data_IF_872277348622
#
_entry.id   IF_872277348622
#
_cell.length_a   1.000
_cell.length_b   1.000
_cell.length_c   1.000
_cell.angle_alpha   90.00
_cell.angle_beta   90.00
_cell.angle_gamma   90.00
#
_symmetry.space_group_name_H-M   'P 1'
#
loop_
_entity.id
_entity.type
_entity.pdbx_description
1 polymer ?
#
# COMPACT_ATOMS: atom_id res chain seq x y z
N UNK A 1 21.41 -1.14 2.47
CA UNK A 1 22.61 -0.87 3.27
C UNK A 1 23.60 -0.38 2.48
N UNK A 2 23.62 1.41 2.91
CA UNK A 2 24.78 1.69 1.90
C UNK A 2 26.58 2.10 3.10
N UNK A 3 27.31 1.42 2.51
CA UNK A 3 28.77 1.33 3.32
C UNK A 3 29.59 1.97 2.62
N UNK A 4 30.16 3.07 3.28
CA UNK A 4 31.60 4.01 2.76
C UNK A 4 32.83 4.16 3.44
N UNK A 5 32.66 3.28 4.77
CA UNK A 5 33.98 3.19 5.31
C UNK A 5 33.80 2.17 6.71
N UNK A 6 34.37 1.62 6.95
CA UNK A 6 34.23 -0.22 7.96
C UNK A 6 34.46 0.65 9.13
N UNK A 7 34.87 2.15 9.61
CA UNK A 7 34.47 2.79 10.82
C UNK A 7 33.92 4.13 10.85
N UNK A 8 33.62 4.66 11.85
CA UNK A 8 33.29 5.95 12.29
C UNK A 8 34.63 7.00 11.81
N UNK A 9 34.79 7.81 11.62
CA UNK A 9 35.82 8.64 11.43
C UNK A 9 35.34 10.67 11.82
N UNK A 10 36.12 11.54 12.21
CA UNK A 10 36.28 12.48 12.79
C UNK A 10 35.80 13.53 11.34
N UNK A 11 34.35 13.75 11.46
CA UNK A 11 33.44 14.17 10.55
C UNK A 11 34.40 15.72 9.38
N UNK A 12 35.23 16.78 10.53
CA UNK A 12 36.28 17.70 10.37
C UNK A 12 37.41 17.24 9.35
N UNK A 13 37.75 16.14 9.89
CA UNK A 13 38.89 15.32 8.76
C UNK A 13 38.58 14.56 7.73
N UNK A 14 37.25 14.22 7.68
CA UNK A 14 36.51 13.51 6.47
C UNK A 14 35.59 13.83 5.62
N UNK A 15 35.35 15.65 5.99
CA UNK A 15 34.50 16.45 5.35
C UNK A 15 35.07 16.82 3.91
N UNK A 16 34.36 16.33 2.83
CA UNK A 16 34.93 16.94 1.46
C UNK A 16 35.64 15.96 0.55
N UNK A 17 36.01 14.70 1.44
CA UNK A 17 36.69 14.15 1.22
C UNK A 17 35.86 12.56 0.96
N UNK A 18 35.42 11.78 2.06
CA UNK A 18 34.64 10.72 2.73
C UNK A 18 33.14 11.40 2.18
N UNK A 19 32.81 10.44 0.56
CA UNK A 19 30.61 10.95 0.79
C UNK A 19 30.37 10.39 1.85
N UNK A 20 29.41 11.29 1.82
CA UNK A 20 28.49 11.02 3.42
C UNK A 20 27.33 9.37 2.52
N UNK A 21 27.31 8.55 3.47
CA UNK A 21 26.37 7.29 3.20
C UNK A 21 25.04 7.78 3.11
N UNK A 22 24.47 8.66 3.58
CA UNK A 22 23.14 9.19 3.81
C UNK A 22 22.66 10.20 2.80
N UNK A 23 23.71 10.49 1.78
CA UNK A 23 23.79 11.56 0.98
C UNK A 23 23.65 10.46 -0.22
N UNK A 24 24.67 9.39 -0.10
CA UNK A 24 24.48 8.16 -1.48
C UNK A 24 23.30 7.30 -1.23
N UNK A 25 22.46 7.01 -0.13
CA UNK A 25 21.46 6.37 0.14
C UNK A 25 19.92 7.51 -0.25
N UNK A 26 20.28 8.43 -0.41
CA UNK A 26 19.12 9.59 -1.13
C UNK A 26 18.95 9.72 -2.99
N UNK A 27 20.65 9.44 -3.03
CA UNK A 27 20.56 9.45 -4.50
C UNK A 27 20.18 7.81 -4.96
N UNK A 28 20.19 6.98 -4.45
CA UNK A 28 19.62 5.60 -4.57
C UNK A 28 17.99 5.74 -4.27
N UNK A 29 17.64 6.33 -3.44
CA UNK A 29 16.01 6.56 -3.14
C UNK A 29 15.76 7.22 -4.48
N UNK A 30 16.26 8.19 -4.90
CA UNK A 30 15.58 8.89 -6.25
C UNK A 30 16.22 8.37 -7.76
N UNK A 31 16.40 6.92 -7.68
CA UNK A 31 16.56 6.14 -9.00
C UNK A 31 15.23 5.42 -8.88
N UNK A 32 14.53 4.69 -7.67
CA UNK A 32 13.00 4.33 -7.74
C UNK A 32 12.32 5.49 -7.52
N UNK A 33 12.33 6.58 -6.72
CA UNK A 33 11.02 7.46 -6.49
C UNK A 33 11.62 8.82 -6.87
N UNK A 34 10.40 9.72 -7.82
CA UNK A 34 10.94 11.20 -7.78
C UNK A 34 10.23 11.81 -6.70
N UNK A 35 11.76 12.44 -5.97
CA UNK A 35 11.54 13.00 -4.42
C UNK A 35 10.53 14.21 -5.00
N UNK A 36 9.91 14.68 -5.30
CA UNK A 36 9.18 15.61 -6.02
C UNK A 36 7.16 15.26 -5.97
N UNK A 37 7.77 14.41 -6.47
CA UNK A 37 6.15 14.27 -7.14
C UNK A 37 5.55 12.95 -6.09
N UNK A 38 6.37 11.97 -5.83
CA UNK A 38 6.72 10.61 -5.33
C UNK A 38 6.46 9.84 -6.01
N UNK A 39 6.32 10.02 -7.56
CA UNK A 39 6.28 8.60 -8.51
C UNK A 39 7.08 7.78 -8.80
N UNK A 40 6.69 6.21 -8.55
CA UNK A 40 7.35 5.43 -8.65
C UNK A 40 8.11 5.23 -10.16
N UNK A 41 8.87 4.34 -9.93
CA UNK A 41 9.40 4.07 -12.02
C UNK A 41 7.89 3.31 -12.71
N UNK A 42 8.09 3.92 -14.05
CA UNK A 42 7.44 3.11 -14.38
C UNK A 42 6.71 1.41 -14.78
N UNK A 43 8.20 0.59 -14.56
CA UNK A 43 8.00 -0.81 -14.14
C UNK A 43 7.05 -1.26 -12.85
N UNK A 44 7.13 -0.29 -12.35
CA UNK A 44 6.04 -0.43 -10.77
C UNK A 44 5.20 0.10 -10.89
N UNK A 45 4.25 0.45 -11.83
CA UNK A 45 3.05 1.02 -12.00
C UNK A 45 2.35 -0.02 -13.27
N UNK A 46 1.09 0.35 -13.18
CA UNK A 46 -0.12 -0.61 -13.85
C UNK A 46 -0.95 0.08 -14.91
N UNK A 47 -1.41 0.13 -16.00
CA UNK A 47 -2.37 0.72 -16.94
C UNK A 47 -3.72 0.68 -15.66
N UNK A 48 -4.83 1.97 -15.39
CA UNK A 48 -5.57 2.10 -14.61
C UNK A 48 -7.05 1.79 -15.74
N UNK A 49 -8.05 0.73 -15.55
CA UNK A 49 -8.79 0.41 -16.67
C UNK A 49 -9.75 1.62 -16.56
N UNK A 50 -11.03 1.81 -17.02
CA UNK A 50 -12.06 2.82 -17.33
C UNK A 50 -13.06 1.81 -16.23
N UNK A 51 -12.77 0.83 -16.05
CA UNK A 51 -14.05 0.01 -14.73
C UNK A 51 -13.18 0.31 -13.06
N UNK A 52 -12.13 0.49 -13.12
CA UNK A 52 -11.17 0.70 -11.96
C UNK A 52 -11.82 2.19 -11.42
N UNK A 53 -11.39 3.29 -12.64
CA UNK A 53 -11.23 4.37 -12.72
C UNK A 53 -13.04 4.91 -11.82
N UNK A 54 -14.12 4.35 -13.05
CA UNK A 54 -15.60 3.87 -12.69
C UNK A 54 -15.96 3.64 -11.12
N UNK A 55 -15.49 2.71 -10.83
CA UNK A 55 -15.34 2.30 -9.25
C UNK A 55 -14.91 3.74 -8.51
N UNK A 56 -13.39 3.99 -8.49
CA UNK A 56 -12.77 4.86 -7.73
C UNK A 56 -13.44 6.29 -7.42
N UNK A 57 -14.30 6.67 -8.84
CA UNK A 57 -14.99 7.83 -8.88
C UNK A 57 -16.70 7.27 -7.66
N UNK A 58 -17.12 6.06 -7.75
CA UNK A 58 -18.45 5.71 -6.91
C UNK A 58 -17.75 5.70 -5.45
N UNK A 59 -16.89 5.18 -5.24
CA UNK A 59 -16.29 5.03 -3.93
C UNK A 59 -15.97 6.11 -3.55
N UNK A 60 -15.22 7.16 -3.80
CA UNK A 60 -15.04 8.49 -3.59
C UNK A 60 -16.14 9.70 -3.17
N UNK A 61 -16.82 9.44 -4.37
CA UNK A 61 -18.34 10.11 -4.03
C UNK A 61 -19.17 9.45 -2.98
N UNK A 62 -18.98 8.52 -2.28
CA UNK A 62 -19.68 7.98 -1.33
C UNK A 62 -18.96 8.01 0.11
N UNK A 63 -17.78 8.18 0.03
CA UNK A 63 -17.16 8.09 1.07
C UNK A 63 -16.59 9.56 1.23
N UNK A 64 -16.30 10.77 0.54
CA UNK A 64 -16.65 11.99 0.52
C UNK A 64 -15.30 12.69 0.93
N UNK A 65 -15.17 13.75 2.54
CA UNK A 65 -13.94 13.82 2.97
C UNK A 65 -13.94 12.44 4.03
N UNK A 66 -14.40 11.19 3.76
CA UNK A 66 -13.73 10.54 4.88
C UNK A 66 -12.29 9.60 4.38
N UNK A 67 -12.52 9.82 3.07
CA UNK A 67 -11.39 9.48 2.09
C UNK A 67 -9.77 10.34 2.65
N UNK A 68 -9.69 11.13 2.96
CA UNK A 68 -8.50 12.05 4.07
C UNK A 68 -8.82 12.16 5.45
N UNK A 69 -10.12 12.26 6.23
CA UNK A 69 -10.57 12.67 7.60
C UNK A 69 -10.24 11.64 8.38
N UNK A 70 -9.93 10.16 8.09
CA UNK A 70 -9.34 8.97 8.42
C UNK A 70 -8.00 9.27 9.01
N UNK A 71 -7.15 10.10 8.68
CA UNK A 71 -5.83 10.20 8.82
C UNK A 71 -5.50 11.39 9.78
N UNK A 72 -4.47 11.38 10.84
CA UNK A 72 -4.25 12.30 11.99
C UNK A 72 -3.30 13.35 11.22
N UNK A 73 -3.98 14.11 10.20
CA UNK A 73 -2.60 15.42 9.67
C UNK A 73 -1.87 16.12 10.71
N UNK A 74 -1.28 15.97 10.25
CA UNK A 74 -0.14 17.02 11.25
C UNK A 74 -0.31 18.57 10.68
N UNK A 75 -1.05 19.54 11.47
CA UNK A 75 -0.51 21.04 10.85
C UNK A 75 -1.09 21.02 9.36
N UNK A 76 -0.76 21.91 8.40
CA UNK A 76 -1.41 21.90 7.00
C UNK A 76 -0.75 21.47 5.81
N UNK A 77 -0.27 19.65 6.44
CA UNK A 77 0.16 19.01 5.55
C UNK A 77 -1.09 18.67 4.23
N UNK A 78 -0.86 18.82 3.19
CA UNK A 78 -1.64 18.14 1.98
C UNK A 78 -1.73 16.58 1.18
N UNK A 79 -3.22 16.31 1.28
CA UNK A 79 -2.61 14.71 0.55
C UNK A 79 -2.19 15.18 -0.71
N UNK A 80 -1.59 14.12 -1.67
CA UNK A 80 -0.39 13.59 -2.84
C UNK A 80 -1.42 13.92 -3.84
N UNK A 81 -2.98 14.29 -3.72
CA UNK A 81 -3.32 14.71 -5.07
C UNK A 81 -4.84 15.50 -4.29
N UNK A 82 -5.45 16.27 -5.01
CA UNK A 82 -6.56 16.75 -4.69
C UNK A 82 -7.78 15.90 -5.12
N UNK A 83 -7.73 15.43 -5.78
CA UNK A 83 -8.89 14.36 -6.42
C UNK A 83 -9.32 13.72 -5.67
N UNK A 84 -10.33 13.23 -4.82
CA UNK A 84 -10.37 11.94 -3.82
C UNK A 84 -10.46 10.71 -4.80
N UNK A 85 -10.93 10.81 -5.68
CA UNK A 85 -10.69 9.59 -7.21
C UNK A 85 -9.72 9.10 -7.08
N UNK A 86 -7.65 9.86 -7.66
CA UNK A 86 -7.33 9.84 -7.65
C UNK A 86 -6.45 9.21 -6.65
N UNK A 87 -6.81 9.86 -5.06
CA UNK A 87 -6.28 9.46 -4.00
C UNK A 87 -6.74 7.64 -3.62
N UNK A 88 -8.38 7.66 -3.97
CA UNK A 88 -8.65 5.99 -4.10
C UNK A 88 -8.09 5.31 -5.17
N UNK A 89 -7.65 5.82 -6.42
CA UNK A 89 -7.02 4.61 -7.35
C UNK A 89 -5.13 4.61 -6.72
N UNK A 90 -4.64 6.26 -6.45
CA UNK A 90 -3.34 6.00 -5.82
C UNK A 90 -2.93 5.04 -4.68
N UNK A 91 -4.49 4.58 -3.68
CA UNK A 91 -4.50 3.66 -2.48
C UNK A 91 -4.31 2.18 -3.03
N UNK A 92 -5.22 2.14 -3.82
CA UNK A 92 -5.63 0.72 -4.22
C UNK A 92 -4.62 -0.21 -5.74
N UNK A 93 -4.24 0.91 -6.48
CA UNK A 93 -3.69 0.43 -7.85
C UNK A 93 -2.69 1.27 -8.18
N UNK A 94 -2.16 2.55 -7.09
CA UNK A 94 -0.98 2.77 -7.25
C UNK A 94 0.03 2.40 -6.61
N UNK A 95 1.37 2.46 -7.38
CA UNK A 95 2.27 2.08 -6.33
C UNK A 95 2.70 3.15 -5.72
N UNK A 96 3.68 3.17 -4.38
CA UNK A 96 4.07 3.88 -3.44
C UNK A 96 5.50 3.41 -2.61
N UNK A 97 5.94 3.88 -2.29
CA UNK A 97 7.32 3.34 -1.40
C UNK A 97 7.22 4.58 0.44
N UNK A 98 7.72 3.67 0.80
CA UNK A 98 7.77 4.37 2.31
C UNK A 98 9.02 3.83 2.85
N UNK A 99 9.61 4.58 3.19
CA UNK A 99 10.69 4.63 4.62
C UNK A 99 10.50 4.41 5.95
N UNK A 100 10.35 3.20 6.39
CA UNK A 100 9.56 2.78 7.51
C UNK A 100 10.79 2.51 8.52
N UNK A 101 12.00 2.29 8.72
CA UNK A 101 12.99 2.52 9.34
C UNK A 101 14.41 2.92 8.96
N UNK A 102 14.99 3.36 9.76
CA UNK A 102 16.63 4.09 9.78
C UNK A 102 17.19 3.43 10.60
N UNK A 103 18.89 3.44 9.93
CA UNK A 103 19.70 2.82 11.08
C UNK A 103 21.18 3.76 10.07
N UNK A 104 21.90 3.36 11.02
CA UNK A 104 23.31 4.26 11.07
C UNK A 104 24.11 6.14 11.17
N UNK A 105 22.13 6.11 12.08
CA UNK A 105 22.00 7.32 12.66
C UNK A 105 21.54 7.44 14.15
N UNK A 106 22.75 8.29 15.01
CA UNK A 106 22.10 8.19 16.39
C UNK A 106 21.00 9.43 16.59
N UNK A 107 20.25 8.96 17.67
CA UNK A 107 19.37 10.32 17.75
C UNK A 107 20.11 11.79 18.04
N UNK A 108 19.60 12.69 17.49
CA UNK A 108 20.02 13.89 17.51
C UNK A 108 20.88 14.62 19.02
N UNK A 109 20.32 14.39 20.30
CA UNK A 109 20.40 14.93 21.38
C UNK A 109 21.88 13.74 21.72
N UNK A 110 22.40 12.77 21.42
CA UNK A 110 23.24 12.14 21.17
C UNK A 110 24.00 12.13 19.98
N UNK A 111 24.20 12.88 19.15
CA UNK A 111 25.11 12.88 18.17
C UNK A 111 26.27 13.95 18.01
N UNK A 112 27.80 12.90 18.28
CA UNK A 112 28.67 13.83 17.86
C UNK A 112 29.30 13.94 16.39
N UNK A 113 30.51 14.59 16.45
CA UNK A 113 30.94 15.35 15.25
C UNK A 113 31.54 13.91 14.32
N UNK A 114 30.81 12.65 14.25
CA UNK A 114 31.46 11.39 13.74
C UNK A 114 30.32 11.52 12.11
N UNK A 115 31.30 11.40 11.18
CA UNK A 115 31.14 11.17 9.93
C UNK A 115 31.12 9.22 9.91
N UNK A 116 29.37 8.94 9.18
CA UNK A 116 28.79 7.67 9.66
C UNK A 116 28.90 6.97 8.85
N UNK A 117 29.83 5.65 8.92
CA UNK A 117 30.51 4.61 7.54
C UNK A 117 29.42 4.15 7.63
N UNK A 118 28.31 3.91 7.54
CA UNK A 118 26.61 3.16 6.69
C UNK A 118 25.24 4.21 6.83
N UNK A 119 25.24 3.78 6.21
CA UNK A 119 23.46 3.90 6.67
C UNK A 119 22.71 3.19 5.92
N UNK A 120 21.75 2.85 6.59
CA UNK A 120 20.77 1.40 6.24
C UNK A 120 19.34 2.09 6.42
N UNK A 121 18.50 1.82 5.54
CA UNK A 121 16.87 1.95 5.72
C UNK A 121 16.12 0.85 5.56
N UNK A 122 14.80 1.24 5.70
CA UNK A 122 13.62 -0.26 5.51
C UNK A 122 12.91 0.59 4.83
N UNK A 123 12.97 -0.08 3.74
CA UNK A 123 11.67 0.59 2.43
C UNK A 123 10.86 -0.73 2.72
N UNK A 124 9.40 -0.30 2.70
CA UNK A 124 8.01 -1.14 1.96
C UNK A 124 7.78 -0.44 0.87
N UNK A 125 7.28 -1.26 -0.03
CA UNK A 125 6.66 -0.89 -1.04
C UNK A 125 5.34 -1.58 -1.03
N UNK A 126 4.53 -0.69 -1.43
CA UNK A 126 3.15 -1.35 -1.99
C UNK A 126 2.88 -1.20 -3.67
N UNK A 127 2.62 -2.15 -4.07
CA UNK A 127 2.31 -2.60 -5.73
C UNK A 127 1.02 -2.98 -6.34
N UNK A 128 0.68 -2.47 -7.65
CA UNK A 128 -0.75 -2.83 -7.82
C UNK A 128 -1.22 -4.33 -7.99
N UNK A 129 -2.74 -4.90 -7.73
CA UNK A 129 -2.52 -5.57 -7.78
C UNK A 129 -2.20 -7.10 -8.74
N UNK A 130 -2.28 -6.37 -9.36
CA UNK A 130 -1.67 -7.32 -10.83
C UNK A 130 -0.46 -7.70 -11.50
N UNK A 131 0.10 -6.89 -10.58
CA UNK A 131 2.12 -7.01 -10.59
C UNK A 131 2.40 -7.97 -10.00
N UNK A 132 3.74 -8.50 -10.53
CA UNK A 132 4.03 -9.70 -10.23
C UNK A 132 5.29 -9.13 -8.96
N UNK A 133 5.15 -9.52 -7.81
CA UNK A 133 5.73 -9.05 -6.94
C UNK A 133 7.35 -9.48 -6.16
N UNK A 134 7.88 -10.71 -7.11
CA UNK A 134 9.00 -11.52 -6.92
C UNK A 134 9.43 -10.91 -8.50
N UNK A 135 8.79 -10.39 -9.30
CA UNK A 135 10.07 -9.67 -10.04
C UNK A 135 9.92 -8.50 -10.15
N UNK A 136 8.77 -7.98 -9.28
CA UNK A 136 8.97 -6.22 -8.94
C UNK A 136 10.70 -6.11 -7.77
N UNK A 137 10.27 -6.72 -6.98
CA UNK A 137 11.70 -7.25 -6.02
C UNK A 137 12.76 -7.05 -6.64
N UNK A 138 12.70 -8.05 -7.54
CA UNK A 138 14.03 -8.36 -8.05
C UNK A 138 14.32 -6.90 -8.98
N UNK A 139 14.05 -6.55 -9.61
CA UNK A 139 14.09 -5.36 -10.31
C UNK A 139 14.46 -3.94 -9.78
N UNK A 140 13.51 -3.81 -8.00
CA UNK A 140 13.98 -2.84 -7.55
C UNK A 140 15.37 -2.68 -7.08
N UNK A 141 15.61 -4.56 -6.76
CA UNK A 141 17.08 -4.62 -5.35
C UNK A 141 18.05 -4.30 -7.17
N UNK A 142 18.33 -5.03 -7.97
CA UNK A 142 19.23 -4.53 -9.25
C UNK A 142 19.09 -3.08 -9.61
N UNK A 143 18.30 -2.28 -9.59
CA UNK A 143 18.10 -1.10 -9.69
C UNK A 143 18.78 0.02 -8.37
N UNK A 144 18.87 -0.61 -7.29
CA UNK A 144 19.59 -0.14 -5.82
C UNK A 144 21.60 -0.79 -5.68
N UNK A 145 21.56 -1.94 -6.24
CA UNK A 145 22.84 -2.65 -6.63
C UNK A 145 24.00 -2.18 -7.61
N UNK A 146 22.83 -1.57 -8.68
CA UNK A 146 23.63 -1.82 -10.22
C UNK A 146 24.57 -0.12 -10.04
N UNK A 147 25.87 -0.31 -10.41
CA UNK A 147 26.46 1.00 -10.41
C UNK A 147 26.28 1.75 -9.16
N UNK A 148 26.89 1.68 -7.99
CA UNK A 148 26.29 2.49 -6.86
C UNK A 148 27.27 3.51 -6.84
N UNK A 149 26.81 4.85 -6.49
CA UNK A 149 27.18 6.26 -6.66
C UNK A 149 28.55 6.23 -5.74
N UNK A 150 29.70 6.56 -6.38
CA UNK A 150 31.05 6.58 -5.72
C UNK A 150 31.95 5.32 -5.88
N UNK A 151 31.28 4.21 -6.18
CA UNK A 151 31.44 2.76 -6.17
C UNK A 151 31.47 2.19 -4.42
N UNK A 152 30.28 2.64 -3.71
CA UNK A 152 29.88 2.65 -2.48
C UNK A 152 29.47 0.78 -2.14
N UNK A 153 29.70 0.28 -1.41
CA UNK A 153 29.13 -0.74 -0.79
C UNK A 153 27.67 -0.68 -0.89
N UNK A 154 26.61 -1.37 -1.54
CA UNK A 154 25.48 -1.15 -1.47
C UNK A 154 24.87 -2.86 -1.74
N UNK A 155 24.06 -2.99 -0.55
CA UNK A 155 23.17 -4.25 -0.13
C UNK A 155 21.61 -4.04 0.02
N UNK A 156 21.15 -4.96 -0.85
CA UNK A 156 20.00 -4.90 -0.75
C UNK A 156 19.04 -6.03 -0.18
N UNK A 157 18.82 -6.41 0.69
CA UNK A 157 18.00 -7.56 1.30
C UNK A 157 16.97 -7.68 1.13
N UNK A 158 16.36 -8.60 0.46
CA UNK A 158 14.54 -8.81 -0.15
C UNK A 158 13.84 -9.79 0.96
N UNK A 159 12.93 -9.06 1.87
CA UNK A 159 11.76 -9.98 2.69
C UNK A 159 10.94 -10.66 1.77
N UNK A 160 10.20 -11.26 2.14
CA UNK A 160 9.43 -12.23 1.60
C UNK A 160 8.20 -11.38 0.54
N UNK A 161 8.57 -10.72 -1.04
CA UNK A 161 7.51 -10.51 -1.30
C UNK A 161 6.37 -10.86 -1.64
N UNK A 162 5.05 -10.21 -1.80
CA UNK A 162 3.89 -10.73 -1.90
C UNK A 162 2.83 -9.63 -2.70
N UNK A 163 2.47 -11.14 -4.05
CA UNK A 163 1.88 -10.17 -4.72
C UNK A 163 0.38 -10.31 -4.92
N UNK A 164 -0.18 -8.94 -5.00
CA UNK A 164 -1.91 -8.62 -4.46
C UNK A 164 -2.75 -9.66 -5.40
N UNK A 165 -3.72 -9.70 -5.12
CA UNK A 165 -4.86 -10.15 -5.78
C UNK A 165 -5.77 -9.06 -5.82
N UNK A 166 -6.55 -9.27 -7.24
CA UNK A 166 -7.47 -8.72 -8.16
C UNK A 166 -8.77 -9.48 -8.05
N UNK A 167 -9.57 -9.21 -7.60
CA UNK A 167 -11.07 -9.70 -7.96
C UNK A 167 -11.32 -9.73 -9.22
N UNK A 168 -12.33 -11.06 -9.74
CA UNK A 168 -12.95 -11.71 -10.96
C UNK A 168 -14.10 -10.46 -10.84
N UNK A 169 -14.93 -10.27 -11.97
CA UNK A 169 -16.10 -9.44 -12.10
C UNK A 169 -17.66 -10.53 -11.52
N UNK A 170 -17.95 -9.89 -10.39
CA UNK A 170 -19.04 -10.64 -10.20
C UNK A 170 -20.04 -11.02 -11.20
N UNK A 171 -20.56 -12.08 -10.96
CA UNK A 171 -21.72 -12.46 -11.86
C UNK A 171 -22.96 -11.67 -12.15
N UNK A 172 -23.56 -11.68 -12.97
CA UNK A 172 -24.59 -10.83 -12.96
C UNK A 172 -26.00 -11.52 -11.60
N UNK A 173 -25.97 -12.55 -11.43
CA UNK A 173 -26.82 -13.00 -10.55
C UNK A 173 -26.63 -12.69 -8.75
N UNK A 174 -24.84 -13.05 -8.67
CA UNK A 174 -24.46 -12.58 -7.60
C UNK A 174 -24.88 -11.10 -7.48
N UNK A 175 -24.51 -10.13 -7.89
CA UNK A 175 -24.33 -8.43 -8.33
C UNK A 175 -25.70 -8.24 -7.99
N UNK A 176 -26.61 -8.90 -8.43
CA UNK A 176 -28.39 -8.53 -8.09
C UNK A 176 -28.28 -9.22 -7.10
N UNK A 177 -27.81 -9.94 -6.51
CA UNK A 177 -28.56 -10.83 -5.07
C UNK A 177 -27.61 -9.52 -3.77
N UNK A 178 -26.10 -9.29 -4.39
CA UNK A 178 -25.75 -8.21 -2.72
C UNK A 178 -26.23 -7.13 -3.56
N UNK A 179 -26.87 -6.84 -4.54
CA UNK A 179 -27.05 -5.40 -4.72
C UNK A 179 -28.65 -4.98 -3.96
N UNK A 180 -29.81 -6.11 -3.94
CA UNK A 180 -30.87 -6.41 -2.95
C UNK A 180 -30.80 -6.62 -1.20
N UNK A 181 -29.41 -7.24 -1.12
CA UNK A 181 -29.56 -7.82 0.20
C UNK A 181 -29.18 -6.05 0.76
N UNK A 182 -27.81 -5.13 -0.10
CA UNK A 182 -27.89 -4.00 0.45
C UNK A 182 -28.82 -3.19 0.74
N UNK A 183 -29.23 -3.45 -0.16
CA UNK A 183 -30.88 -2.61 -0.19
C UNK A 183 -31.93 -2.56 0.85
N UNK A 184 -32.16 -3.65 0.63
CA UNK A 184 -32.78 -4.33 2.05
C UNK A 184 -32.56 -4.09 3.76
N UNK A 185 -31.19 -4.57 3.97
CA UNK A 185 -30.48 -4.43 5.20
C UNK A 185 -29.95 -2.99 5.51
N UNK A 186 -29.58 -2.25 4.48
CA UNK A 186 -28.59 -0.96 4.77
C UNK A 186 -29.32 0.09 4.35
N UNK A 187 -30.43 0.09 3.03
CA UNK A 187 -31.01 0.73 2.88
C UNK A 187 -30.43 1.94 1.60
N UNK A 188 -29.28 1.31 1.46
CA UNK A 188 -28.58 2.00 0.46
C UNK A 188 -27.77 0.96 -0.45
N UNK A 189 -27.68 1.16 -1.97
CA UNK A 189 -26.84 0.49 -3.22
C UNK A 189 -25.48 0.09 -2.81
N UNK A 190 -25.29 -1.28 -2.54
CA UNK A 190 -23.91 -2.24 -2.75
C UNK A 190 -22.68 -1.74 -3.43
N UNK A 191 -21.88 -1.34 -3.10
CA UNK A 191 -20.43 -0.95 -2.87
C UNK A 191 -19.30 -1.65 -3.06
N UNK A 192 -18.47 -2.14 -4.22
CA UNK A 192 -17.36 -2.53 -3.92
C UNK A 192 -16.08 -1.70 -3.95
N UNK A 193 -14.92 -1.82 -3.01
CA UNK A 193 -13.71 -0.96 -3.02
C UNK A 193 -12.20 -2.04 -2.85
N UNK A 194 -11.27 -1.34 -3.70
CA UNK A 194 -10.04 -2.24 -3.63
C UNK A 194 -9.60 -1.74 -2.05
N UNK A 195 -8.66 -2.52 -1.53
CA UNK A 195 -7.74 -1.62 -0.37
C UNK A 195 -6.38 -2.52 -0.09
N UNK A 196 -5.72 -1.32 0.16
CA UNK A 196 -4.06 -0.88 -0.28
C UNK A 196 -3.46 -1.86 0.54
N UNK A 197 -4.03 -2.77 1.57
CA UNK A 197 -3.39 -3.58 2.07
C UNK A 197 -3.51 -5.23 1.41
N UNK A 198 -2.11 -6.31 1.55
CA UNK A 198 -2.18 -7.26 0.73
C UNK A 198 -2.65 -8.09 1.98
N UNK A 199 -3.34 -9.09 1.61
CA UNK A 199 -3.95 -10.35 1.61
C UNK A 199 -3.54 -11.31 0.72
N UNK A 200 -2.53 -12.52 1.24
CA UNK A 200 -2.01 -13.45 0.72
C UNK A 200 -2.75 -14.36 0.31
N UNK A 201 -3.72 -15.09 1.50
CA UNK A 201 -4.39 -15.86 1.66
C UNK A 201 -5.53 -15.84 0.46
N UNK A 202 -6.14 -14.64 -0.12
CA UNK A 202 -6.79 -14.43 -1.17
C UNK A 202 -6.32 -14.78 -2.61
N UNK A 203 -5.15 -14.60 -2.91
CA UNK A 203 -4.28 -14.91 -3.86
C UNK A 203 -4.93 -16.42 -3.99
N UNK A 204 -4.24 -17.34 -2.90
CA UNK A 204 -4.10 -18.08 -2.89
C UNK A 204 -5.64 -19.09 -3.23
N UNK A 205 -6.16 -18.68 -2.64
CA UNK A 205 -8.10 -19.35 -2.98
C UNK A 205 -8.63 -18.52 -4.47
N UNK A 206 -7.92 -17.11 -4.93
CA UNK A 206 -8.56 -17.11 -6.17
C UNK A 206 -7.50 -18.11 -7.10
N UNK A 207 -6.32 -17.95 -7.22
CA UNK A 207 -5.75 -19.24 -7.95
C UNK A 207 -5.55 -20.49 -7.87
N UNK A 208 -6.39 -21.13 -6.76
CA UNK A 208 -7.05 -22.40 -6.69
C UNK A 208 -8.04 -22.55 -7.10
N UNK A 209 -8.75 -21.43 -6.99
CA UNK A 209 -10.40 -21.82 -7.39
C UNK A 209 -10.49 -20.30 -8.23
N UNK A 210 -10.23 -20.44 -9.72
CA UNK A 210 -10.42 -19.44 -10.64
C UNK A 210 -11.86 -19.44 -10.96
N UNK A 211 -12.69 -20.07 -11.00
CA UNK A 211 -13.84 -20.29 -11.06
C UNK A 211 -14.93 -19.35 -10.12
N UNK A 212 -14.29 -19.68 -9.29
CA UNK A 212 -15.10 -18.94 -8.14
C UNK A 212 -15.22 -17.29 -7.98
N UNK A 213 -16.25 -16.69 -7.53
CA UNK A 213 -16.26 -15.51 -7.08
C UNK A 213 -15.86 -16.03 -5.40
N UNK A 214 -15.66 -14.20 -4.99
CA UNK A 214 -15.60 -14.78 -3.75
C UNK A 214 -16.02 -13.34 -3.23
N UNK A 215 -17.14 -13.67 -2.06
CA UNK A 215 -17.79 -12.21 -1.19
C UNK A 215 -16.86 -11.68 0.06
N UNK A 216 -15.75 -11.16 -0.58
CA UNK A 216 -15.29 -10.56 0.75
C UNK A 216 -15.83 -9.37 1.49
N UNK A 217 -16.19 -9.38 2.99
CA UNK A 217 -16.72 -8.64 3.49
C UNK A 217 -16.06 -8.36 4.58
N UNK A 218 -16.67 -7.31 5.66
CA UNK A 218 -16.10 -6.85 7.42
C UNK A 218 -17.30 -6.73 8.26
N UNK A 219 -16.70 -6.46 9.44
CA UNK A 219 -18.05 -6.36 10.29
C UNK A 219 -17.46 -4.85 11.03
N UNK A 220 -16.19 -4.17 10.82
CA UNK A 220 -15.97 -3.02 10.69
C UNK A 220 -17.05 -1.79 10.19
N UNK A 221 -17.81 -1.21 11.71
CA UNK A 221 -18.83 0.21 11.19
C UNK A 221 -17.88 1.33 11.20
N UNK A 222 -18.50 2.63 11.16
CA UNK A 222 -18.06 3.99 11.41
C UNK A 222 -17.52 3.99 12.65
N UNK A 223 -16.51 4.67 12.89
CA UNK A 223 -15.26 4.79 13.87
C UNK A 223 -14.77 3.30 14.27
N UNK A 224 -14.96 2.36 13.68
CA UNK A 224 -14.56 0.63 14.51
C UNK A 224 -12.37 1.28 15.09
N UNK A 225 -12.25 1.77 13.94
CA UNK A 225 -10.43 1.85 14.40
C UNK A 225 -9.97 0.58 14.29
N UNK A 226 -9.86 0.04 13.63
CA UNK A 226 -9.20 -1.07 12.94
C UNK A 226 -7.69 -0.94 13.10
N UNK A 227 -7.14 -1.88 14.17
CA UNK A 227 -5.92 -2.12 14.35
C UNK A 227 -5.35 -0.72 15.35
N UNK A 228 -6.11 0.11 15.37
CA UNK A 228 -6.32 1.13 16.77
C UNK A 228 -6.51 0.57 17.99
N UNK A 229 -6.23 1.78 18.45
CA UNK A 229 -6.55 1.89 20.15
C UNK A 229 -7.90 2.09 20.53
N UNK A 230 -8.95 1.18 21.17
CA UNK A 230 -10.17 1.15 21.59
C UNK A 230 -10.81 0.62 19.88
N UNK A 231 -10.33 -0.51 19.28
CA UNK A 231 -10.96 -1.32 18.31
C UNK A 231 -12.24 -1.74 18.83
N UNK A 232 -13.74 -1.43 18.28
CA UNK A 232 -14.67 -1.86 18.94
C UNK A 232 -15.79 -2.78 17.07
N UNK A 233 -16.31 -3.22 17.59
CA UNK A 233 -17.21 -4.04 16.85
C UNK A 233 -18.64 -3.40 17.14
N UNK A 234 -18.95 -2.62 15.71
CA UNK A 234 -20.21 -1.78 15.60
C UNK A 234 -21.47 -3.25 15.33
N UNK A 235 -22.12 -3.23 16.60
CA UNK A 235 -22.98 -4.44 16.50
C UNK A 235 -23.91 -4.14 15.09
N UNK A 236 -24.75 -2.79 15.20
CA UNK A 236 -26.05 -3.08 14.16
C UNK A 236 -25.07 -3.60 12.47
N UNK A 237 -23.99 -2.63 12.20
CA UNK A 237 -23.32 -3.29 10.84
C UNK A 237 -23.09 -4.77 11.11
N UNK A 238 -22.41 -5.26 12.00
CA UNK A 238 -22.03 -6.62 11.99
C UNK A 238 -23.52 -7.25 11.73
N UNK A 239 -24.62 -7.27 12.32
CA UNK A 239 -26.05 -7.94 12.05
C UNK A 239 -26.39 -7.92 10.60
N UNK A 240 -26.29 -6.43 10.38
CA UNK A 240 -26.43 -5.97 8.80
C UNK A 240 -26.10 -7.09 8.11
N UNK A 241 -24.53 -7.12 7.86
CA UNK A 241 -23.34 -7.45 6.88
C UNK A 241 -24.15 -9.74 7.51
N UNK A 242 -24.64 -9.93 8.32
CA UNK A 242 -25.09 -10.89 8.74
C UNK A 242 -26.16 -11.63 7.90
N UNK A 243 -26.99 -10.91 7.76
CA UNK A 243 -28.40 -10.41 6.81
C UNK A 243 -27.92 -10.61 5.91
N UNK A 244 -27.30 -9.81 5.33
CA UNK A 244 -27.05 -10.02 3.52
C UNK A 244 -26.32 -11.20 3.32
N UNK A 245 -25.20 -11.61 4.35
CA UNK A 245 -24.41 -13.25 3.97
C UNK A 245 -25.67 -14.22 3.86
N UNK A 246 -26.86 -14.26 4.94
CA UNK A 246 -27.64 -15.16 4.56
C UNK A 246 -28.74 -14.94 3.53
N UNK A 247 -28.82 -13.82 3.18
CA UNK A 247 -29.96 -13.80 2.16
C UNK A 247 -28.55 -14.07 0.69
N UNK A 248 -27.86 -13.66 0.71
CA UNK A 248 -26.83 -14.12 -0.85
C UNK A 248 -26.97 -15.36 -0.66
N UNK A 249 -26.91 -16.39 0.43
CA UNK A 249 -26.50 -18.02 0.50
C UNK A 249 -27.90 -18.43 0.04
N UNK A 250 -29.18 -18.29 0.84
CA UNK A 250 -30.24 -18.60 0.46
C UNK A 250 -30.73 -18.43 -1.36
N UNK A 251 -30.37 -17.00 -1.75
CA UNK A 251 -30.53 -16.43 -3.20
C UNK A 251 -29.65 -17.84 -3.84
N UNK A 252 -28.82 -17.82 -3.79
CA UNK A 252 -27.57 -18.94 -4.63
C UNK A 252 -28.08 -20.52 -4.31
N UNK A 253 -28.70 -20.81 -3.05
CA UNK A 253 -29.50 -22.53 -2.73
C UNK A 253 -30.77 -22.24 -4.06
N UNK A 254 -31.47 -21.26 -4.28
CA UNK A 254 -32.59 -21.16 -5.16
C UNK A 254 -32.26 -21.16 -6.37
N UNK A 255 -30.57 -20.40 -6.81
CA UNK A 255 -30.25 -20.68 -8.25
C UNK A 255 -29.08 -21.16 -8.82
N UNK A 256 -29.47 -22.76 -9.13
CA UNK A 256 -28.19 -23.98 -8.94
C UNK A 256 -27.19 -23.26 -10.24
#
# INVERSE_FOLDING_TARGET
NVEVLSEGVHSGAAGGIVPSSFRLLRQLLDRVENAVSGELLNFLQVPISADVRAQADRVASTLGSTVLDRFPWSGNTRPTATSSSELVIANTWGSSMAVVGLAGAPDPSNAGNTLRPSTAAKLVFRLPPSLDADEAANRVKSTFEKDPPQSATVTFNLDSPQTGWHAKSLSPSLLSSLERSSETFFGAPMMTMGTGGTIPFMKMLGDRFPACHFFVTGVLGPHSNAHGPNEFLHLDTGKRVTCCVAQVLADRALTP
#
